data_IF_345646125943
#
_entry.id   IF_345646125943
#
_cell.length_a   1.000
_cell.length_b   1.000
_cell.length_c   1.000
_cell.angle_alpha   90.00
_cell.angle_beta   90.00
_cell.angle_gamma   90.00
#
_symmetry.space_group_name_H-M   'P 1'
#
loop_
_entity.id
_entity.type
_entity.pdbx_description
1 polymer ?
#
# COMPACT_ATOMS: atom_id res chain seq x y z
N UNK A 1 26.22 -1.34 -12.40
CA UNK A 1 25.11 -0.13 -11.99
C UNK A 1 25.37 1.43 -12.67
N UNK A 2 26.49 1.90 -12.45
CA UNK A 2 26.49 3.05 -13.58
C UNK A 2 26.28 2.84 -14.92
N UNK A 3 25.55 3.39 -15.62
CA UNK A 3 24.84 3.03 -16.97
C UNK A 3 24.10 4.10 -17.82
N UNK A 4 23.76 4.57 -18.60
CA UNK A 4 22.99 5.52 -19.60
C UNK A 4 21.86 4.65 -19.05
N UNK A 5 21.77 3.23 -19.52
CA UNK A 5 20.45 2.67 -19.57
C UNK A 5 19.91 2.35 -18.25
N UNK A 6 20.80 2.61 -17.89
CA UNK A 6 20.03 2.63 -16.01
C UNK A 6 19.11 3.29 -16.12
N UNK A 7 17.36 3.27 -16.12
CA UNK A 7 16.22 3.79 -15.98
C UNK A 7 16.29 4.65 -14.61
N UNK A 8 16.60 4.00 -13.10
CA UNK A 8 17.07 5.11 -12.11
C UNK A 8 17.52 5.96 -12.65
N UNK A 9 19.17 5.93 -12.58
CA UNK A 9 19.70 6.88 -13.10
C UNK A 9 19.30 8.24 -13.59
N UNK A 10 18.69 7.82 -14.79
CA UNK A 10 17.82 8.36 -15.55
C UNK A 10 16.68 9.41 -14.97
N UNK A 11 15.85 8.34 -14.26
CA UNK A 11 15.04 8.86 -13.34
C UNK A 11 15.28 10.24 -12.14
N UNK A 12 16.77 9.90 -11.84
CA UNK A 12 17.17 10.62 -10.79
C UNK A 12 17.56 12.08 -11.57
N UNK A 13 18.28 12.05 -12.80
CA UNK A 13 18.95 12.84 -13.22
C UNK A 13 17.61 13.92 -13.96
N UNK A 14 16.64 13.46 -14.67
CA UNK A 14 15.15 13.84 -14.80
C UNK A 14 14.81 14.95 -13.83
N UNK A 15 14.92 14.56 -12.40
CA UNK A 15 13.88 14.72 -11.05
C UNK A 15 15.06 16.63 -11.03
N UNK A 16 16.43 15.87 -10.95
CA UNK A 16 17.26 16.44 -10.59
C UNK A 16 17.24 18.68 -11.72
N UNK A 17 17.18 17.61 -12.84
CA UNK A 17 16.83 19.00 -14.30
C UNK A 17 15.91 19.93 -14.54
N UNK A 18 14.56 19.18 -13.53
CA UNK A 18 13.15 19.67 -13.65
C UNK A 18 13.53 20.56 -12.24
N UNK A 19 13.90 20.26 -11.34
CA UNK A 19 13.80 21.08 -10.14
C UNK A 19 14.73 22.14 -10.53
N UNK A 20 16.13 21.61 -10.59
CA UNK A 20 16.96 22.86 -11.15
C UNK A 20 16.47 23.82 -11.84
N UNK A 21 15.55 23.62 -13.05
CA UNK A 21 15.00 24.30 -14.00
C UNK A 21 14.07 25.41 -13.24
N UNK A 22 13.18 24.57 -12.59
CA UNK A 22 12.31 25.67 -11.44
C UNK A 22 12.84 26.56 -10.53
N UNK A 23 14.42 26.26 -10.07
CA UNK A 23 14.75 27.13 -9.37
C UNK A 23 15.61 28.34 -9.86
N UNK A 24 16.34 27.81 -11.30
CA UNK A 24 16.79 28.95 -12.00
C UNK A 24 15.63 29.39 -12.47
N UNK A 25 14.33 29.22 -13.20
CA UNK A 25 13.18 30.35 -13.64
C UNK A 25 12.33 31.09 -12.55
N UNK A 26 12.39 30.64 -11.48
CA UNK A 26 11.15 31.15 -10.69
C UNK A 26 12.25 31.52 -9.32
N UNK A 27 13.14 31.30 -8.94
CA UNK A 27 14.20 31.35 -7.87
C UNK A 27 13.70 30.48 -6.86
N UNK A 28 14.45 30.83 -5.47
CA UNK A 28 14.53 30.51 -4.18
C UNK A 28 13.54 30.01 -4.02
N UNK A 29 11.93 31.19 -4.17
CA UNK A 29 10.76 31.34 -3.50
C UNK A 29 10.45 30.05 -4.15
N UNK A 30 10.83 28.93 -5.26
CA UNK A 30 9.91 27.85 -5.25
C UNK A 30 9.97 27.11 -4.56
N UNK A 31 11.23 27.27 -3.62
CA UNK A 31 11.61 25.97 -3.02
C UNK A 31 11.02 25.36 -1.82
N UNK A 32 10.30 26.39 -1.10
CA UNK A 32 9.09 25.90 -0.04
C UNK A 32 8.07 25.17 -0.76
N UNK A 33 7.58 25.45 -1.67
CA UNK A 33 6.42 24.79 -2.89
C UNK A 33 6.90 23.23 -3.06
N UNK A 34 8.28 22.92 -3.63
CA UNK A 34 9.03 22.10 -4.10
C UNK A 34 9.70 21.16 -2.49
N UNK A 35 9.21 21.83 -1.61
CA UNK A 35 9.41 20.77 -0.62
C UNK A 35 7.92 20.16 0.27
N UNK A 36 7.18 21.33 -0.08
CA UNK A 36 5.75 21.11 0.81
C UNK A 36 5.34 20.00 -0.28
N UNK A 37 5.35 19.88 -1.86
CA UNK A 37 4.96 18.73 -2.85
C UNK A 37 5.58 17.41 -2.27
N UNK A 38 6.92 17.40 -1.78
CA UNK A 38 7.57 16.19 -2.25
C UNK A 38 6.95 15.30 -0.77
N UNK A 39 7.15 16.09 0.52
CA UNK A 39 6.73 15.88 1.49
C UNK A 39 5.21 15.16 0.78
N UNK A 40 4.29 16.08 0.49
CA UNK A 40 2.67 15.35 0.65
C UNK A 40 2.79 14.56 -0.63
N UNK A 41 3.83 14.29 -1.54
CA UNK A 41 3.33 13.29 -2.77
C UNK A 41 4.16 11.81 -1.92
N UNK A 42 5.24 12.17 -1.27
CA UNK A 42 6.05 10.86 -0.23
C UNK A 42 4.54 10.32 0.49
N UNK A 43 4.03 11.42 1.42
CA UNK A 43 3.48 10.74 2.68
C UNK A 43 1.90 10.11 2.03
N UNK A 44 1.66 10.10 1.04
CA UNK A 44 0.50 9.87 -0.30
C UNK A 44 0.89 8.69 -0.64
N UNK A 45 2.16 8.74 -0.90
CA UNK A 45 2.91 7.31 -1.44
C UNK A 45 2.72 5.80 -0.30
N UNK A 46 2.76 6.66 1.29
CA UNK A 46 3.13 5.58 2.28
C UNK A 46 2.30 5.29 2.66
N UNK A 47 0.69 5.95 2.28
CA UNK A 47 -0.66 5.94 3.38
C UNK A 47 -0.95 5.15 2.31
N UNK A 48 -1.32 4.94 0.91
CA UNK A 48 -1.22 3.54 -0.10
C UNK A 48 -0.49 3.03 0.17
N UNK A 49 0.21 2.72 0.24
CA UNK A 49 1.61 1.43 0.69
C UNK A 49 0.32 1.16 1.75
N UNK A 50 1.07 1.66 2.84
CA UNK A 50 -0.29 1.09 4.49
C UNK A 50 -1.51 0.76 4.53
N UNK A 51 -2.66 1.05 3.45
CA UNK A 51 -3.91 0.53 3.25
C UNK A 51 -3.57 -0.54 2.51
N UNK A 52 -2.82 -0.49 1.20
CA UNK A 52 -2.93 -1.63 0.76
C UNK A 52 -2.05 -2.81 1.35
N UNK A 53 -1.51 -2.76 2.21
CA UNK A 53 -0.77 -3.84 3.37
C UNK A 53 -1.30 -4.50 4.95
N UNK A 54 -2.25 -3.50 4.85
CA UNK A 54 -2.41 -3.12 6.25
C UNK A 54 -3.14 -4.70 6.93
N UNK A 55 -2.47 -4.86 8.11
CA UNK A 55 -2.99 -6.20 8.90
C UNK A 55 -2.22 -7.19 7.86
N UNK A 56 -1.69 -7.86 6.63
CA UNK A 56 -0.94 -8.83 5.68
C UNK A 56 -0.03 -8.86 6.07
N UNK A 57 0.30 -10.49 6.25
CA UNK A 57 1.49 -11.02 6.35
C UNK A 57 1.90 -11.94 5.38
N UNK A 58 2.78 -12.30 4.52
CA UNK A 58 3.48 -13.32 3.85
C UNK A 58 3.59 -14.32 4.89
N UNK A 59 3.73 -15.65 4.80
CA UNK A 59 4.04 -16.63 5.64
C UNK A 59 5.34 -17.08 5.43
N UNK A 60 6.50 -17.83 6.26
CA UNK A 60 7.53 -18.89 5.59
C UNK A 60 6.87 -19.94 6.02
N UNK A 61 7.92 -20.79 5.02
CA UNK A 61 7.89 -22.22 4.99
C UNK A 61 8.95 -23.06 5.87
N UNK A 62 8.69 -24.16 6.39
CA UNK A 62 9.79 -24.84 6.96
C UNK A 62 11.55 -24.66 6.85
N UNK A 63 11.46 -24.53 5.78
CA UNK A 63 12.98 -23.73 5.16
C UNK A 63 13.31 -22.43 5.55
N UNK A 64 12.26 -21.62 6.26
CA UNK A 64 12.36 -20.09 6.94
C UNK A 64 12.03 -19.03 5.53
N UNK A 65 12.32 -19.30 3.96
CA UNK A 65 11.62 -18.79 2.89
C UNK A 65 10.18 -18.24 3.03
N UNK A 66 9.99 -17.03 2.67
CA UNK A 66 8.65 -16.55 2.10
C UNK A 66 8.06 -17.29 1.15
N UNK A 67 6.78 -17.29 1.18
CA UNK A 67 5.98 -17.82 0.35
C UNK A 67 5.70 -16.99 -0.49
N UNK A 68 5.59 -16.96 -2.42
CA UNK A 68 5.74 -16.05 -3.10
C UNK A 68 4.49 -15.27 -3.17
N UNK A 69 4.80 -13.85 -3.54
CA UNK A 69 3.58 -13.27 -3.37
C UNK A 69 2.40 -13.16 -4.51
N UNK A 70 1.45 -13.20 -3.86
CA UNK A 70 -0.15 -13.60 -4.33
C UNK A 70 -0.78 -12.34 -4.11
N UNK A 71 -2.13 -12.54 -4.76
CA UNK A 71 -3.23 -11.55 -5.18
C UNK A 71 -3.71 -11.08 -3.42
N UNK A 72 -3.92 -12.31 -2.48
CA UNK A 72 -4.04 -12.29 -1.24
C UNK A 72 -2.96 -11.52 -0.29
N UNK A 73 -2.20 -10.78 -0.41
CA UNK A 73 -1.06 -10.35 -0.12
C UNK A 73 -0.64 -8.89 0.20
N UNK A 74 -2.24 -7.89 -0.45
CA UNK A 74 -2.63 -6.77 -0.78
C UNK A 74 -3.98 -6.87 -0.93
N UNK A 75 -4.40 -5.91 0.02
CA UNK A 75 -6.09 -5.47 -0.42
C UNK A 75 -6.24 -4.75 -2.16
N UNK A 76 -6.84 -4.97 -2.47
CA UNK A 76 -7.69 -4.42 -3.86
C UNK A 76 -8.82 -3.67 -3.70
N UNK A 77 -9.26 -2.64 -4.52
CA UNK A 77 -10.75 -1.70 -5.45
C UNK A 77 -10.65 -2.18 -6.41
N UNK A 78 -12.15 -2.25 -6.27
CA UNK A 78 -12.78 -2.20 -7.79
C UNK A 78 -13.59 -1.12 -8.18
N UNK A 79 -13.35 0.18 -7.43
CA UNK A 79 -14.20 1.78 -7.91
C UNK A 79 -13.93 1.72 -8.72
N UNK A 80 -14.71 1.91 -9.99
CA UNK A 80 -14.45 2.77 -11.25
C UNK A 80 -14.18 4.05 -11.44
N UNK A 81 -14.69 4.78 -10.05
CA UNK A 81 -14.16 6.25 -10.52
C UNK A 81 -12.76 6.62 -9.49
N UNK A 82 -12.41 5.76 -8.91
CA UNK A 82 -11.44 5.44 -8.75
C UNK A 82 -10.40 5.08 -9.20
N UNK A 83 -10.39 3.89 -9.78
CA UNK A 83 -9.17 3.49 -10.94
C UNK A 83 -9.34 4.11 -12.14
N UNK A 84 -10.15 5.46 -12.19
CA UNK A 84 -9.59 5.63 -13.56
C UNK A 84 -8.91 7.24 -13.09
N UNK A 85 -8.91 7.86 -12.08
CA UNK A 85 -8.71 8.64 -11.48
C UNK A 85 -7.26 8.70 -11.05
N UNK A 86 -6.82 7.71 -10.72
CA UNK A 86 -5.55 6.88 -10.22
C UNK A 86 -4.80 6.09 -10.71
N UNK A 87 -5.72 5.82 -12.58
CA UNK A 87 -4.96 5.32 -13.83
C UNK A 87 -4.90 3.62 -12.57
N UNK A 88 -5.85 2.63 -12.72
CA UNK A 88 -5.81 1.69 -12.29
C UNK A 88 -4.81 0.92 -10.77
N UNK A 89 -4.65 1.90 -9.85
CA UNK A 89 -4.00 1.73 -8.73
C UNK A 89 -4.42 0.33 -8.24
N UNK A 90 -5.57 0.65 -8.10
CA UNK A 90 -6.46 -0.15 -6.75
C UNK A 90 -6.44 -1.80 -7.82
N UNK A 91 -6.00 -2.27 -8.70
CA UNK A 91 -5.52 -3.40 -9.37
C UNK A 91 -3.39 -4.38 -9.30
N UNK A 92 -3.14 -3.34 -7.84
CA UNK A 92 -2.24 -3.49 -7.18
C UNK A 92 -1.93 -4.88 -7.08
N UNK A 93 -2.99 -5.66 -6.53
CA UNK A 93 -2.75 -7.02 -6.06
C UNK A 93 -2.46 -7.76 -7.59
N UNK A 94 -2.42 -7.55 -8.81
CA UNK A 94 -1.91 -8.18 -9.81
C UNK A 94 -0.18 -8.01 -10.50
N UNK A 95 -0.04 -6.56 -9.99
CA UNK A 95 0.93 -6.57 -10.31
C UNK A 95 1.98 -6.81 -9.06
N UNK A 96 1.94 -6.67 -8.07
CA UNK A 96 2.38 -7.35 -7.17
C UNK A 96 2.72 -9.21 -7.12
N UNK A 97 1.58 -9.49 -7.46
CA UNK A 97 2.10 -11.17 -8.14
C UNK A 97 2.42 -11.51 -9.53
N UNK A 98 2.16 -10.60 -10.29
CA UNK A 98 3.13 -10.88 -11.66
C UNK A 98 3.79 -8.88 -12.55
N UNK A 99 4.81 -8.84 -11.43
CA UNK A 99 5.11 -7.27 -11.53
C UNK A 99 5.46 -7.44 -13.42
N UNK A 100 6.48 -8.48 -14.12
CA UNK A 100 6.15 -8.06 -15.81
C UNK A 100 4.86 -7.84 -16.04
N UNK A 101 3.49 -8.31 -16.02
CA UNK A 101 2.47 -7.80 -16.70
C UNK A 101 2.61 -6.84 -17.19
N UNK A 102 2.10 -6.20 -18.10
CA UNK A 102 1.75 -4.92 -18.63
C UNK A 102 0.83 -3.87 -17.87
N UNK A 103 0.56 -2.55 -17.61
CA UNK A 103 -0.26 -2.23 -16.71
C UNK A 103 -2.12 -2.29 -17.01
N UNK A 104 -2.04 -2.13 -18.92
CA UNK A 104 -3.42 -2.69 -19.48
C UNK A 104 -3.61 -4.01 -18.99
N UNK A 105 -3.19 -4.58 -18.75
CA UNK A 105 -3.60 -5.89 -18.80
C UNK A 105 -3.39 -6.55 -17.50
N UNK A 106 -3.70 -6.06 -16.42
CA UNK A 106 -3.92 -6.16 -14.99
C UNK A 106 -5.17 -6.70 -14.95
N UNK A 107 -5.59 -7.79 -14.18
CA UNK A 107 -6.48 -8.12 -13.68
C UNK A 107 -7.31 -7.95 -12.34
N UNK A 108 -8.64 -8.28 -12.17
CA UNK A 108 -9.17 -8.63 -10.54
C UNK A 108 -9.25 -9.91 -10.70
N UNK A 109 -8.61 -10.21 -9.41
CA UNK A 109 -8.82 -11.35 -8.55
C UNK A 109 -9.66 -11.46 -7.92
N UNK A 110 -10.91 -12.38 -7.26
CA UNK A 110 -11.60 -12.78 -6.22
C UNK A 110 -11.15 -12.77 -5.16
N UNK A 111 -9.84 -13.74 -5.31
CA UNK A 111 -9.23 -14.08 -3.76
C UNK A 111 -8.31 -13.03 -3.65
N UNK A 112 -8.22 -11.89 -3.73
CA UNK A 112 -7.85 -10.14 -3.41
C UNK A 112 -9.07 -9.84 -2.07
N UNK A 113 -8.41 -9.67 -1.05
CA UNK A 113 -8.88 -8.93 -0.04
C UNK A 113 -9.32 -7.25 -0.61
N UNK A 114 -10.89 -6.95 -0.13
CA UNK A 114 -11.08 -5.82 -1.10
C UNK A 114 -11.43 -4.99 0.04
N UNK A 115 -11.44 -3.47 -0.24
CA UNK A 115 -11.22 -2.48 0.30
C UNK A 115 -12.92 -1.71 0.42
N UNK A 116 -12.99 -1.87 1.48
CA UNK A 116 -14.94 -1.54 1.40
C UNK A 116 -15.44 -0.68 0.96
N UNK A 117 -14.46 0.56 0.16
CA UNK A 117 -14.65 1.72 -0.47
C UNK A 117 -13.33 2.14 -1.37
N UNK A 118 -13.68 3.43 -2.27
CA UNK A 118 -12.53 3.14 -3.29
C UNK A 118 -11.23 4.06 -2.92
N UNK A 119 -10.11 4.23 -3.24
CA UNK A 119 -9.09 4.98 -2.45
C UNK A 119 -9.18 6.43 -1.87
N UNK A 120 -9.81 6.95 -2.46
CA UNK A 120 -10.59 8.39 -2.09
C UNK A 120 -10.77 8.00 -0.59
N UNK A 121 -12.13 7.56 -0.28
CA UNK A 121 -12.53 7.02 1.07
C UNK A 121 -11.92 6.69 1.84
N UNK A 122 -10.61 5.45 1.53
CA UNK A 122 -10.35 4.67 2.37
C UNK A 122 -9.00 5.68 2.93
N UNK A 123 -8.02 6.51 1.96
CA UNK A 123 -6.90 7.41 2.08
C UNK A 123 -7.78 8.28 3.40
N UNK A 124 -8.99 9.05 3.23
CA UNK A 124 -9.11 9.90 4.44
C UNK A 124 -9.64 9.17 5.39
N UNK A 125 -9.75 7.84 5.42
CA UNK A 125 -10.41 7.04 6.93
C UNK A 125 -8.77 6.61 7.58
N UNK A 126 -7.62 6.67 6.66
CA UNK A 126 -6.64 6.06 6.89
C UNK A 126 -5.71 7.20 7.82
N UNK A 127 -6.10 8.51 7.64
CA UNK A 127 -5.44 9.40 8.36
C UNK A 127 -6.37 9.70 9.96
N UNK A 128 -7.39 8.79 9.96
CA UNK A 128 -7.80 8.84 11.48
C UNK A 128 -7.82 7.56 11.75
N UNK A 129 -6.59 6.89 12.84
CA UNK A 129 -6.63 5.39 13.35
C UNK A 129 -7.44 4.98 13.84
N UNK A 130 -8.24 5.84 14.56
CA UNK A 130 -9.51 4.91 15.13
C UNK A 130 -10.43 4.49 14.40
N UNK A 131 -10.98 5.24 13.78
CA UNK A 131 -12.03 5.01 12.88
C UNK A 131 -11.45 3.85 11.43
N UNK A 132 -10.01 4.02 10.60
CA UNK A 132 -9.62 2.93 10.18
C UNK A 132 -9.71 1.89 10.91
N UNK A 133 -8.87 1.50 12.25
CA UNK A 133 -9.11 0.60 12.88
C UNK A 133 -10.58 -0.39 13.31
N UNK A 134 -11.57 0.85 13.62
CA UNK A 134 -12.99 -0.23 13.44
C UNK A 134 -13.71 -0.42 12.14
N UNK A 135 -12.78 0.01 10.97
CA UNK A 135 -13.21 -0.30 9.58
C UNK A 135 -12.50 -1.58 9.37
N UNK A 136 -11.64 -1.27 9.60
CA UNK A 136 -10.66 -2.48 8.66
C UNK A 136 -9.95 -3.75 9.87
N UNK A 137 -10.25 -4.23 11.09
CA UNK A 137 -9.45 -4.82 12.03
C UNK A 137 -10.39 -5.95 11.63
N UNK A 138 -11.31 -5.79 11.53
CA UNK A 138 -12.74 -7.15 11.82
C UNK A 138 -11.98 -7.78 10.42
N UNK A 139 -12.43 -7.29 8.91
CA UNK A 139 -11.77 -7.77 8.00
C UNK A 139 -10.34 -8.52 7.87
N UNK A 140 -9.15 -8.16 8.16
CA UNK A 140 -7.83 -8.90 8.41
C UNK A 140 -8.73 -10.03 9.17
N UNK A 141 -9.37 -10.11 10.88
CA UNK A 141 -9.63 -11.40 11.06
C UNK A 141 -10.49 -12.37 10.28
N UNK A 142 -10.85 -11.55 9.98
CA UNK A 142 -12.19 -12.31 8.73
C UNK A 142 -11.18 -13.03 7.32
N UNK A 143 -10.41 -12.35 6.75
CA UNK A 143 -9.55 -12.50 5.83
C UNK A 143 -8.62 -13.72 6.23
N UNK A 144 -8.40 -13.59 7.66
CA UNK A 144 -7.61 -15.11 8.39
C UNK A 144 -8.48 -16.16 8.63
N UNK A 145 -9.64 -16.03 8.44
CA UNK A 145 -10.93 -17.05 8.97
C UNK A 145 -10.72 -16.78 10.35
N UNK A 146 -10.76 -16.35 11.37
CA UNK A 146 -10.63 -15.72 12.90
C UNK A 146 -9.10 -15.87 13.19
N UNK A 147 -8.07 -16.88 12.89
CA UNK A 147 -6.92 -16.93 12.81
C UNK A 147 -5.72 -15.51 13.16
N UNK A 148 -5.99 -14.58 14.21
CA UNK A 148 -5.24 -13.27 13.90
C UNK A 148 -3.60 -13.48 14.13
N UNK A 149 -2.86 -14.74 14.18
CA UNK A 149 -1.46 -15.41 14.59
C UNK A 149 -0.83 -15.09 13.27
N UNK A 150 -1.67 -15.25 11.95
CA UNK A 150 -1.42 -15.19 11.13
C UNK A 150 -1.27 -14.17 10.27
N UNK A 151 -1.53 -12.82 10.97
CA UNK A 151 -1.91 -11.17 10.48
C UNK A 151 -0.50 -10.67 10.98
N UNK A 152 -0.19 -9.78 10.37
CA UNK A 152 0.96 -8.62 10.80
C UNK A 152 0.91 -7.78 11.86
N UNK A 153 0.71 -8.33 13.11
CA UNK A 153 0.68 -7.39 14.38
C UNK A 153 1.62 -6.54 14.35
N UNK A 154 1.26 -5.30 14.91
CA UNK A 154 2.33 -4.58 15.85
C UNK A 154 3.13 -5.35 16.94
N UNK A 155 4.57 -5.33 17.06
CA UNK A 155 4.56 -5.74 18.22
C UNK A 155 4.60 -5.87 19.84
N UNK A 156 4.73 -4.24 20.23
CA UNK A 156 4.13 -3.84 20.98
C UNK A 156 2.67 -4.04 21.85
N UNK A 157 1.72 -4.27 20.61
CA UNK A 157 0.08 -4.90 21.18
C UNK A 157 0.03 -6.50 20.70
N UNK A 158 0.71 -6.79 20.55
CA UNK A 158 0.73 -8.55 20.16
C UNK A 158 0.06 -9.31 20.71
N UNK A 159 0.64 -9.48 22.20
CA UNK A 159 0.16 -9.78 23.41
C UNK A 159 -1.50 -9.25 23.52
N UNK A 160 -2.08 -7.95 23.88
CA UNK A 160 -3.51 -7.65 23.79
C UNK A 160 -3.95 -8.32 22.66
N UNK A 161 -3.81 -7.99 21.32
CA UNK A 161 -4.53 -8.38 20.53
C UNK A 161 -4.68 -10.14 20.29
N UNK A 162 -3.97 -10.76 20.41
CA UNK A 162 -4.04 -12.30 20.95
C UNK A 162 -5.27 -12.49 22.17
N UNK A 163 -4.93 -11.65 22.79
CA UNK A 163 -5.81 -12.35 24.17
C UNK A 163 -7.14 -11.64 23.72
N UNK A 164 -7.52 -10.87 23.07
CA UNK A 164 -9.27 -10.34 22.86
C UNK A 164 -10.05 -10.99 21.91
N UNK A 165 -8.83 -11.81 20.75
CA UNK A 165 -9.11 -12.73 19.82
C UNK A 165 -9.61 -13.78 20.71
N UNK A 166 -8.36 -14.60 21.32
CA UNK A 166 -8.73 -15.83 22.07
C UNK A 166 -10.09 -15.85 22.56
N UNK A 167 -10.35 -14.86 23.32
CA UNK A 167 -11.57 -14.63 24.58
C UNK A 167 -12.67 -14.66 23.31
N UNK A 168 -12.71 -14.31 22.24
CA UNK A 168 -13.61 -14.40 21.27
C UNK A 168 -14.20 -15.77 20.72
N UNK A 169 -12.88 -16.36 20.44
CA UNK A 169 -13.03 -17.57 20.27
C UNK A 169 -13.81 -18.75 21.08
N UNK A 170 -13.63 -18.43 22.18
CA UNK A 170 -13.82 -19.34 23.24
C UNK A 170 -15.78 -19.05 23.89
N UNK A 171 -16.59 -18.71 23.41
CA UNK A 171 -17.99 -17.96 23.12
C UNK A 171 -18.77 -17.91 22.06
#
# INVERSE_FOLDING_TARGET
>A
MWSIHNDVLNAWAMTVLLFGTLLCVFGIRVLPFLIIQAVFGFSLLEVVNYLEHYGLLRQKNEEGRYERCQPRHSWNSNHVASNLLLYQLERHSDHHAHPTRRYQTLRHFEESPQLPSGYGGMLGLAYFPPIWRRVMDHRVVEQYGGDVTLANIQPSKRKKILDKYAAAAEQ
#
